data_IF_419131921427
#
_entry.id   IF_419131921427
#
_cell.length_a   1.000
_cell.length_b   1.000
_cell.length_c   1.000
_cell.angle_alpha   90.00
_cell.angle_beta   90.00
_cell.angle_gamma   90.00
#
_symmetry.space_group_name_H-M   'P 1'
#
loop_
_entity.id
_entity.type
_entity.pdbx_description
1 polymer ?
#
# COMPACT_ATOMS: atom_id res chain seq x y z
N UNK A 1 2.21 -4.27 2.41
CA UNK A 1 0.95 -2.99 1.57
C UNK A 1 0.75 -2.29 3.24
N UNK A 2 0.56 -2.26 4.21
CA UNK A 2 0.14 -1.96 5.22
C UNK A 2 1.58 -0.78 5.48
N UNK A 3 2.61 -1.00 5.48
CA UNK A 3 4.06 -0.25 5.97
C UNK A 3 4.42 -0.16 5.14
N UNK A 4 4.50 -0.43 3.78
CA UNK A 4 5.08 -0.05 2.65
C UNK A 4 3.69 0.56 1.40
N UNK A 5 2.37 0.64 1.50
CA UNK A 5 1.94 1.50 0.39
C UNK A 5 1.93 0.34 -1.27
N UNK A 6 2.60 -0.86 -0.80
CA UNK A 6 2.79 -1.18 -2.15
C UNK A 6 1.42 -2.08 -2.82
N UNK A 7 1.24 -2.12 -3.67
CA UNK A 7 0.61 -2.49 -4.90
C UNK A 7 0.28 -4.18 -4.61
N UNK A 8 -0.75 -4.72 -4.23
CA UNK A 8 -1.28 -6.09 -4.02
C UNK A 8 -0.22 -6.96 -4.77
N UNK A 9 -0.44 -6.69 -6.79
CA UNK A 9 0.54 -7.46 -7.55
C UNK A 9 2.21 -7.23 -7.15
N UNK A 10 2.34 -6.09 -6.76
CA UNK A 10 3.87 -5.94 -6.47
C UNK A 10 4.43 -6.76 -5.40
N UNK A 11 3.38 -6.96 -4.48
CA UNK A 11 3.34 -7.43 -3.15
C UNK A 11 4.10 -9.49 -3.65
N UNK A 12 2.69 -9.53 -4.33
CA UNK A 12 2.51 -11.00 -4.57
C UNK A 12 3.60 -11.58 -5.30
N UNK A 13 4.15 -10.57 -6.63
CA UNK A 13 5.32 -11.13 -7.30
C UNK A 13 7.09 -10.46 -6.67
N UNK A 14 6.58 -10.36 -5.52
CA UNK A 14 7.99 -9.65 -5.18
C UNK A 14 8.85 -11.07 -5.30
N UNK A 15 10.05 -10.73 -5.95
CA UNK A 15 11.35 -11.92 -5.45
C UNK A 15 12.48 -11.62 -4.34
N UNK A 16 12.57 -12.93 -4.23
CA UNK A 16 14.16 -12.84 -3.23
C UNK A 16 15.04 -11.75 -3.48
N UNK A 17 15.52 -11.47 -4.70
CA UNK A 17 16.49 -10.84 -5.77
C UNK A 17 16.08 -9.32 -5.34
N UNK A 18 14.69 -8.84 -4.94
CA UNK A 18 14.09 -7.03 -4.90
C UNK A 18 14.62 -7.33 -3.59
N UNK A 19 14.56 -7.88 -2.38
CA UNK A 19 14.70 -7.24 -1.33
C UNK A 19 16.00 -7.83 -0.55
N UNK A 20 16.40 -6.45 0.26
CA UNK A 20 17.91 -6.34 0.49
C UNK A 20 17.41 -6.33 2.35
N UNK A 21 17.38 -7.92 2.66
CA UNK A 21 17.29 -8.19 4.01
C UNK A 21 18.07 -7.09 5.33
N UNK A 22 19.42 -6.53 4.42
CA UNK A 22 20.25 -6.12 5.60
C UNK A 22 19.73 -4.93 5.56
N UNK A 23 19.38 -3.85 4.41
CA UNK A 23 19.35 -2.05 4.38
C UNK A 23 17.96 -1.94 4.37
N UNK A 24 16.81 -3.44 4.06
CA UNK A 24 15.42 -2.76 4.19
C UNK A 24 14.96 -2.17 3.07
N UNK A 25 15.77 -2.17 2.15
CA UNK A 25 15.02 -1.73 0.63
C UNK A 25 14.33 -3.00 0.42
N UNK A 26 13.67 -2.39 -0.75
CA UNK A 26 12.63 -3.51 -1.75
C UNK A 26 12.65 -2.90 -3.09
N UNK A 27 13.13 -3.47 -3.99
CA UNK A 27 13.45 -2.89 -5.34
C UNK A 27 12.18 -3.44 -6.32
N UNK A 28 11.31 -1.99 -6.31
CA UNK A 28 10.01 -2.53 -6.95
C UNK A 28 10.14 -2.13 -8.69
N UNK A 29 10.27 -3.37 -9.35
CA UNK A 29 10.92 -3.28 -10.97
C UNK A 29 9.71 -3.06 -12.27
N UNK A 30 8.41 -4.27 -11.70
CA UNK A 30 7.86 -4.03 -12.62
C UNK A 30 6.76 -3.37 -11.89
N UNK A 31 5.92 -1.73 -12.19
CA UNK A 31 4.66 -1.73 -12.15
C UNK A 31 3.61 -0.95 -13.20
N UNK A 32 2.96 -0.51 -13.04
CA UNK A 32 1.31 -0.35 -14.00
C UNK A 32 2.26 0.52 -14.73
N UNK A 33 2.57 1.72 -13.91
CA UNK A 33 3.12 3.04 -14.28
C UNK A 33 5.12 2.41 -14.96
N UNK A 34 5.62 1.55 -15.30
CA UNK A 34 6.73 0.93 -15.82
C UNK A 34 7.94 2.17 -14.63
N UNK A 35 7.18 2.60 -13.92
CA UNK A 35 8.32 3.12 -13.29
C UNK A 35 8.82 2.38 -11.83
N UNK A 36 10.30 2.25 -12.10
CA UNK A 36 11.46 2.18 -11.04
C UNK A 36 11.30 2.54 -9.66
N UNK A 37 11.25 2.16 -8.61
CA UNK A 37 11.09 2.67 -7.47
C UNK A 37 11.89 1.97 -6.07
N UNK A 38 12.30 2.51 -5.24
CA UNK A 38 12.96 1.85 -4.23
C UNK A 38 12.35 2.45 -2.56
N UNK A 39 11.25 1.29 -1.88
CA UNK A 39 10.66 1.05 -1.03
C UNK A 39 11.56 0.83 0.01
N UNK A 40 11.57 1.40 0.86
CA UNK A 40 12.46 1.33 2.92
C UNK A 40 11.00 0.59 3.40
N UNK A 41 11.20 -0.38 4.40
CA UNK A 41 10.99 -0.87 5.11
C UNK A 41 11.26 -0.11 6.55
N UNK A 42 10.32 -0.32 7.45
CA UNK A 42 10.98 0.02 8.74
C UNK A 42 11.74 -1.36 9.73
N UNK A 43 12.33 -1.41 10.95
CA UNK A 43 13.07 -2.05 11.34
C UNK A 43 11.96 -2.84 12.02
N UNK A 44 11.36 -2.92 12.53
CA UNK A 44 9.99 -3.60 13.04
C UNK A 44 9.59 -4.70 11.85
N UNK A 45 9.12 -4.26 10.73
CA UNK A 45 8.79 -5.04 9.67
C UNK A 45 9.77 -5.66 9.02
N UNK A 46 11.02 -5.18 9.05
CA UNK A 46 12.65 -5.85 8.60
C UNK A 46 13.06 -6.71 9.64
N UNK A 47 12.58 -6.89 10.66
CA UNK A 47 12.83 -8.17 11.50
C UNK A 47 11.68 -9.39 11.50
N UNK A 48 10.53 -8.81 11.44
CA UNK A 48 9.25 -9.82 10.55
C UNK A 48 9.50 -10.48 9.49
N UNK A 49 10.54 -9.63 8.39
CA UNK A 49 10.59 -10.11 7.10
C UNK A 49 12.39 -10.89 6.82
N UNK A 50 12.68 -10.65 7.92
CA UNK A 50 13.87 -11.64 8.01
C UNK A 50 13.25 -12.87 9.02
N UNK A 51 13.23 -13.21 10.17
CA UNK A 51 12.16 -14.22 10.18
C UNK A 51 11.43 -14.89 9.44
N UNK A 52 10.65 -14.05 8.83
CA UNK A 52 9.50 -15.13 7.68
C UNK A 52 11.11 -15.82 6.25
N UNK A 53 11.99 -14.76 6.20
CA UNK A 53 13.06 -15.53 5.43
C UNK A 53 13.41 -16.73 5.68
N UNK A 54 14.26 -16.57 7.26
CA UNK A 54 14.71 -17.69 7.73
C UNK A 54 13.77 -19.40 7.74
N UNK A 55 13.08 -18.94 7.86
CA UNK A 55 11.56 -20.05 7.51
C UNK A 55 11.49 -20.42 6.58
N UNK A 56 11.26 -19.56 5.97
CA UNK A 56 11.21 -20.40 4.04
C UNK A 56 12.65 -20.68 3.60
N UNK A 57 13.72 -19.92 3.94
CA UNK A 57 15.09 -20.84 3.30
C UNK A 57 14.76 -22.27 4.26
N UNK A 58 13.99 -23.01 5.11
CA UNK A 58 14.29 -24.45 5.45
C UNK A 58 13.49 -24.65 4.88
N UNK A 59 11.83 -23.86 4.16
CA UNK A 59 11.11 -24.71 3.75
C UNK A 59 10.99 -25.12 2.56
N UNK A 60 11.57 -23.80 1.51
CA UNK A 60 11.50 -23.82 -0.10
C UNK A 60 13.08 -23.34 -0.21
N UNK A 61 14.10 -23.99 -0.26
CA UNK A 61 15.54 -23.66 -0.56
C UNK A 61 15.65 -23.24 -1.74
N UNK A 62 16.14 -22.10 -2.13
CA UNK A 62 16.26 -21.54 -3.63
C UNK A 62 15.11 -21.33 -4.39
N UNK A 63 13.95 -20.58 -3.28
CA UNK A 63 12.83 -19.74 -4.02
C UNK A 63 13.21 -18.08 -4.75
N UNK A 64 12.40 -18.37 -5.65
CA UNK A 64 12.64 -16.95 -6.43
C UNK A 64 11.61 -15.94 -6.13
N UNK A 65 10.33 -16.61 -5.68
CA UNK A 65 8.92 -15.62 -4.60
C UNK A 65 8.94 -15.32 -3.31
N UNK A 66 9.48 -14.18 -2.88
CA UNK A 66 9.73 -13.48 -1.73
C UNK A 66 8.18 -14.74 -0.71
N UNK A 67 7.15 -13.96 -1.05
CA UNK A 67 5.91 -14.64 -0.40
C UNK A 67 5.49 -15.50 -1.24
N UNK A 68 6.41 -16.86 -0.83
CA UNK A 68 6.17 -17.91 -1.52
C UNK A 68 4.86 -18.68 -1.18
N UNK A 69 3.78 -19.62 -1.70
CA UNK A 69 2.61 -20.21 -1.12
C UNK A 69 2.64 -21.67 -1.22
N UNK A 70 2.41 -22.00 -0.35
CA UNK A 70 2.12 -23.19 -0.07
C UNK A 70 3.57 -23.99 -0.45
N UNK A 71 4.76 -23.78 -0.15
CA UNK A 71 6.04 -24.02 -0.18
C UNK A 71 6.50 -24.24 -1.99
N UNK A 72 5.91 -23.54 -2.65
CA UNK A 72 5.69 -24.31 -4.11
C UNK A 72 6.74 -23.03 -5.21
N UNK A 73 7.07 -22.51 -4.44
CA UNK A 73 7.94 -20.87 -5.24
C UNK A 73 6.89 -20.54 -5.98
N UNK A 74 5.63 -20.46 -5.59
CA UNK A 74 4.69 -19.37 -6.36
C UNK A 74 4.06 -18.52 -5.83
N UNK A 75 3.57 -17.05 -6.55
CA UNK A 75 2.95 -16.44 -5.86
C UNK A 75 2.06 -16.53 -5.86
N UNK A 76 1.22 -15.93 -4.48
CA UNK A 76 -0.38 -16.11 -4.24
C UNK A 76 -1.11 -15.60 -4.97
N UNK A 77 -2.18 -16.43 -5.35
CA UNK A 77 -3.72 -15.60 -6.30
C UNK A 77 -4.00 -14.80 -5.58
N UNK A 78 -4.62 -13.28 -6.46
CA UNK A 78 -5.31 -13.08 -6.04
C UNK A 78 -6.57 -13.14 -5.11
N UNK A 79 -6.95 -14.14 -5.62
CA UNK A 79 -8.00 -14.72 -5.39
C UNK A 79 -7.72 -15.63 -3.79
N UNK A 80 -6.84 -15.89 -3.46
CA UNK A 80 -6.40 -16.79 -2.62
C UNK A 80 -5.96 -15.67 -1.22
N UNK A 81 -5.54 -14.77 -1.75
CA UNK A 81 -5.14 -13.82 -0.64
C UNK A 81 -6.27 -13.19 -0.18
N UNK A 82 -7.04 -12.61 -1.31
CA UNK A 82 -8.31 -12.05 -0.94
C UNK A 82 -9.50 -12.90 0.26
N UNK A 83 -9.05 -14.09 -0.15
CA UNK A 83 -9.72 -15.56 0.43
C UNK A 83 -9.19 -15.17 2.16
N UNK A 84 -7.90 -15.55 2.09
CA UNK A 84 -7.21 -15.50 3.40
C UNK A 84 -7.40 -13.95 4.34
N UNK A 85 -7.45 -13.06 3.33
CA UNK A 85 -7.77 -11.83 4.44
C UNK A 85 -9.12 -11.73 4.74
N UNK A 86 -10.52 -12.08 3.93
CA UNK A 86 -11.91 -12.10 4.61
C UNK A 86 -11.52 -13.31 5.54
N UNK A 87 -11.21 -14.32 5.57
CA UNK A 87 -10.89 -15.67 6.57
C UNK A 87 -10.36 -15.18 7.75
N UNK A 88 -9.99 -13.93 7.84
CA UNK A 88 -9.07 -13.09 9.23
C UNK A 88 -9.83 -11.98 9.84
N UNK A 89 -10.37 -11.38 8.77
CA UNK A 89 -11.33 -9.81 8.84
C UNK A 89 -12.71 -10.68 9.41
N UNK A 90 -13.49 -11.27 9.06
CA UNK A 90 -14.82 -11.71 9.36
C UNK A 90 -14.67 -12.24 10.80
N UNK A 91 -13.60 -12.82 11.39
CA UNK A 91 -13.61 -13.06 12.52
C UNK A 91 -13.71 -11.86 13.45
N UNK A 92 -12.62 -10.74 13.19
CA UNK A 92 -12.41 -9.64 14.08
C UNK A 92 -13.95 -8.74 14.65
N UNK A 93 -13.97 -8.27 15.69
CA UNK A 93 -15.02 -7.73 16.07
C UNK A 93 -15.50 -6.53 15.06
N UNK A 94 -14.40 -5.99 14.59
CA UNK A 94 -14.51 -4.56 13.73
C UNK A 94 -15.67 -4.64 12.40
N UNK A 95 -15.59 -6.20 12.42
CA UNK A 95 -16.45 -6.86 10.94
C UNK A 95 -17.84 -6.44 10.92
N UNK A 96 -18.25 -6.97 12.36
CA UNK A 96 -19.49 -6.68 12.89
C UNK A 96 -20.27 -5.82 13.20
N UNK A 97 -19.25 -4.48 13.37
CA UNK A 97 -20.14 -3.37 13.36
C UNK A 97 -20.82 -2.80 12.09
N UNK A 98 -22.29 -2.66 12.45
CA UNK A 98 -23.35 -2.23 11.30
C UNK A 98 -22.82 -0.95 10.87
N UNK A 99 -22.94 -0.82 9.10
CA UNK A 99 -21.99 -0.25 8.74
C UNK A 99 -20.69 0.38 8.32
N UNK A 100 -19.97 -1.23 8.94
CA UNK A 100 -18.85 -0.91 8.33
C UNK A 100 -18.68 -1.40 6.83
N UNK A 101 -17.41 -0.05 6.71
CA UNK A 101 -17.10 -0.13 5.26
C UNK A 101 -16.68 -1.27 4.59
N UNK A 102 -16.74 -2.13 3.56
CA UNK A 102 -16.09 -3.10 3.04
C UNK A 102 -14.74 -3.42 2.91
N UNK A 103 -14.12 -3.86 4.00
CA UNK A 103 -12.28 -4.16 4.26
C UNK A 103 -12.31 -5.12 2.86
N UNK A 104 -10.92 -4.30 2.19
CA UNK A 104 -10.48 -5.00 1.02
C UNK A 104 -8.90 -5.43 1.26
N UNK A 105 -8.02 -5.88 0.57
CA UNK A 105 -6.70 -5.86 0.63
C UNK A 105 -6.47 -4.34 0.28
N UNK A 106 -6.95 -4.07 -0.62
CA UNK A 106 -6.35 -2.22 -1.11
C UNK A 106 -6.37 -1.15 0.31
N UNK A 107 -7.64 -1.57 1.32
CA UNK A 107 -7.65 -0.64 2.27
C UNK A 107 -6.20 -0.59 3.14
N UNK A 108 -6.18 -1.56 3.03
CA UNK A 108 -4.34 -1.28 3.72
C UNK A 108 -3.35 -0.03 3.17
N UNK A 109 -3.38 -0.29 1.68
CA UNK A 109 -2.57 0.65 0.74
C UNK A 109 -3.21 2.50 1.50
N UNK A 110 -4.61 2.31 1.33
CA UNK A 110 -5.56 3.69 1.96
C UNK A 110 -4.93 3.71 3.01
N UNK A 111 -4.87 2.97 4.32
CA UNK A 111 -4.37 3.26 5.53
C UNK A 111 -2.59 3.70 5.49
N UNK A 112 -2.21 3.41 4.75
CA UNK A 112 -0.38 4.00 4.19
C UNK A 112 -0.90 5.31 4.08
N UNK A 113 -1.24 5.85 3.07
CA UNK A 113 -1.77 7.13 2.41
C UNK A 113 -1.82 7.88 3.34
N UNK A 114 -3.16 7.60 4.08
CA UNK A 114 -3.77 8.65 5.32
C UNK A 114 -3.10 8.81 6.19
N UNK A 115 -2.42 8.01 6.68
CA UNK A 115 -1.14 7.57 7.86
C UNK A 115 -0.12 8.40 7.62
N UNK A 116 0.44 8.27 6.07
CA UNK A 116 1.59 9.52 5.78
C UNK A 116 1.03 11.54 5.98
N UNK A 117 -0.11 11.41 5.63
CA UNK A 117 -0.92 12.49 5.43
C UNK A 117 -0.76 12.98 6.60
N UNK A 118 -1.60 12.58 7.65
CA UNK A 118 -1.88 12.54 8.37
C UNK A 118 -0.49 13.25 9.84
N UNK A 119 0.63 12.14 9.27
CA UNK A 119 1.86 12.17 9.93
C UNK A 119 2.32 13.59 9.30
N UNK A 120 2.30 14.32 8.36
CA UNK A 120 2.86 15.20 7.90
C UNK A 120 2.23 16.08 8.50
N UNK A 121 0.67 16.35 8.54
CA UNK A 121 0.06 17.78 9.10
C UNK A 121 0.29 17.58 10.39
N UNK A 122 0.79 16.21 11.48
CA UNK A 122 1.22 16.62 12.78
C UNK A 122 2.45 17.53 12.95
N UNK A 123 3.48 17.04 12.03
CA UNK A 123 4.52 17.63 12.24
C UNK A 123 4.59 18.90 11.27
N UNK A 124 3.51 19.72 11.00
CA UNK A 124 2.94 20.85 10.20
C UNK A 124 3.72 21.16 8.91
N UNK A 125 3.35 20.28 8.14
CA UNK A 125 4.09 20.27 7.16
C UNK A 125 3.25 20.66 6.25
N UNK A 126 3.59 21.23 5.31
CA UNK A 126 2.62 21.75 4.14
C UNK A 126 2.51 20.33 2.94
N UNK A 127 0.99 20.26 3.01
CA UNK A 127 0.74 18.80 2.13
C UNK A 127 0.96 18.66 1.06
N UNK A 128 0.32 19.91 0.54
CA UNK A 128 0.81 19.94 -1.02
C UNK A 128 1.42 19.87 -1.34
N UNK A 129 2.47 20.58 -0.77
CA UNK A 129 4.43 20.55 -1.12
C UNK A 129 5.07 19.21 -0.65
N UNK A 130 4.80 18.27 -0.49
CA UNK A 130 5.11 16.63 -0.36
C UNK A 130 4.03 16.04 -1.18
N UNK A 131 3.02 16.39 -1.61
CA UNK A 131 2.15 15.60 -1.92
C UNK A 131 2.78 14.63 -3.35
N UNK A 132 3.53 15.32 -4.15
CA UNK A 132 5.12 14.59 -4.76
C UNK A 132 5.52 13.73 -4.85
N UNK A 133 5.91 13.56 -3.79
CA UNK A 133 6.24 12.63 -2.58
C UNK A 133 5.81 11.42 -2.78
N UNK A 134 4.37 11.49 -2.26
CA UNK A 134 3.70 10.62 -2.17
C UNK A 134 3.28 9.76 -3.25
N UNK A 135 3.05 10.75 -4.41
CA UNK A 135 2.80 10.38 -5.95
C UNK A 135 3.93 9.68 -6.21
N UNK A 136 5.30 9.82 -5.99
CA UNK A 136 6.55 9.10 -6.66
C UNK A 136 6.52 7.80 -5.66
N UNK A 137 6.48 7.30 -4.68
CA UNK A 137 6.26 6.95 -3.50
C UNK A 137 5.73 5.66 -3.88
N UNK A 138 4.26 5.83 -3.94
CA UNK A 138 3.39 4.72 -3.98
C UNK A 138 3.18 4.57 -5.47
N UNK A 139 3.98 5.09 -6.32
CA UNK A 139 4.08 4.45 -8.16
C UNK A 139 2.74 5.00 -9.18
N UNK A 140 2.04 6.30 -8.64
CA UNK A 140 1.16 6.65 -9.38
C UNK A 140 1.68 7.02 -10.66
N UNK A 141 0.79 6.89 -11.48
CA UNK A 141 1.05 7.04 -13.01
C UNK A 141 0.21 8.63 -12.71
N UNK A 142 -0.82 9.00 -12.19
CA UNK A 142 -1.71 10.55 -12.77
C UNK A 142 -1.53 10.71 -11.14
N UNK A 143 -1.34 12.02 -11.16
CA UNK A 143 -1.23 12.91 -9.94
C UNK A 143 -3.13 12.70 -8.90
N UNK A 144 -4.19 12.34 -10.10
CA UNK A 144 -5.43 12.92 -9.24
C UNK A 144 -5.40 11.40 -8.38
N UNK A 145 -4.82 10.08 -9.12
CA UNK A 145 -5.11 9.05 -7.76
C UNK A 145 -4.55 9.60 -6.21
N UNK A 146 -3.77 10.49 -6.31
CA UNK A 146 -3.18 10.99 -5.08
C UNK A 146 -3.77 11.99 -4.42
N UNK A 147 -4.33 12.82 -5.01
CA UNK A 147 -5.48 13.86 -4.84
C UNK A 147 -6.69 13.24 -4.26
N UNK A 148 -6.96 11.89 -4.49
CA UNK A 148 -7.86 11.22 -4.02
C UNK A 148 -7.93 11.19 -2.13
N UNK A 149 -6.28 10.52 -1.78
CA UNK A 149 -5.82 10.69 -0.75
C UNK A 149 -6.29 11.58 -0.04
N UNK A 150 -5.58 12.88 -0.50
CA UNK A 150 -6.06 13.83 0.12
C UNK A 150 -7.36 14.14 0.67
N UNK A 151 -8.13 13.89 -0.23
CA UNK A 151 -9.86 14.11 -0.17
C UNK A 151 -10.21 13.03 0.89
N UNK A 152 -9.76 12.29 1.27
CA UNK A 152 -10.15 11.05 1.29
C UNK A 152 -9.39 11.39 3.37
N UNK A 153 -8.00 11.97 3.06
CA UNK A 153 -8.16 12.17 4.45
C UNK A 153 -8.59 13.48 5.32
N UNK A 154 -8.93 14.73 4.36
CA UNK A 154 -10.03 15.62 4.79
C UNK A 154 -11.56 14.34 5.80
N UNK A 155 -11.80 13.82 4.98
CA UNK A 155 -13.17 13.41 5.34
C UNK A 155 -13.09 12.38 7.09
N UNK A 156 -11.86 12.04 6.80
CA UNK A 156 -11.27 10.56 7.96
C UNK A 156 -10.87 11.77 9.13
N UNK A 157 -10.23 12.95 9.26
CA UNK A 157 -9.67 13.32 9.92
C UNK A 157 -9.75 15.16 9.58
N UNK A 158 -10.66 15.59 10.17
CA UNK A 158 -11.45 17.23 9.90
C UNK A 158 -10.30 17.87 10.11
N UNK A 159 -10.13 18.00 11.05
CA UNK A 159 -8.43 18.93 11.76
C UNK A 159 -7.50 18.63 10.53
N UNK A 160 -7.89 18.05 9.33
CA UNK A 160 -7.09 18.27 7.92
C UNK A 160 -7.24 19.58 7.07
N UNK A 161 -8.96 19.65 6.92
CA UNK A 161 -9.61 20.09 6.20
C UNK A 161 -9.19 21.83 6.46
N UNK A 162 -9.15 21.91 7.43
CA UNK A 162 -8.84 23.84 7.49
C UNK A 162 -7.56 24.37 6.89
N UNK A 163 -6.59 22.89 7.47
CA UNK A 163 -5.24 23.58 6.51
C UNK A 163 -5.09 23.58 5.54
N UNK A 164 -5.84 22.16 4.77
CA UNK A 164 -5.49 22.21 2.89
C UNK A 164 -6.33 23.10 2.51
N UNK A 165 -7.59 23.47 2.83
CA UNK A 165 -8.77 24.62 1.94
C UNK A 165 -8.05 25.68 1.96
N UNK A 166 -7.09 26.19 2.98
CA UNK A 166 -6.88 27.60 3.48
C UNK A 166 -5.70 27.75 1.62
N UNK A 167 -5.40 26.65 1.12
CA UNK A 167 -4.42 26.60 0.26
C UNK A 167 -4.77 26.45 -1.24
N UNK A 168 -5.74 25.83 -1.23
CA UNK A 168 -6.36 24.75 -2.40
C UNK A 168 -7.90 25.53 -2.69
N UNK A 169 -8.53 26.49 -2.39
CA UNK A 169 -9.89 26.71 -3.20
C UNK A 169 -9.61 26.66 -4.53
N UNK A 170 -10.30 25.59 -5.09
CA UNK A 170 -10.30 25.88 -6.27
C UNK A 170 -9.62 25.23 -7.28
N UNK A 171 -8.25 24.64 -6.55
CA UNK A 171 -7.46 23.79 -7.56
C UNK A 171 -7.65 22.05 -7.59
N UNK A 172 -8.46 21.83 -6.65
CA UNK A 172 -8.32 19.90 -6.30
C UNK A 172 -9.41 19.53 -7.11
N UNK A 173 -8.99 18.79 -8.28
CA UNK A 173 -10.44 18.01 -9.23
C UNK A 173 -11.42 17.63 -8.47
N UNK A 174 -12.73 17.39 -9.02
CA UNK A 174 -13.85 16.71 -8.51
C UNK A 174 -12.89 15.35 -8.40
N UNK A 175 -13.27 14.74 -7.26
CA UNK A 175 -13.20 13.21 -7.18
C UNK A 175 -14.36 12.62 -7.36
N UNK A 176 -15.56 12.56 -7.91
CA UNK A 176 -16.38 12.15 -7.41
C UNK A 176 -16.90 10.87 -9.16
N UNK A 177 -15.43 11.19 -9.74
CA UNK A 177 -15.55 10.72 -11.17
C UNK A 177 -14.06 10.17 -11.75
N UNK A 178 -13.46 9.79 -10.16
CA UNK A 178 -11.81 9.30 -10.43
C UNK A 178 -12.41 7.94 -9.86
N UNK A 179 -12.43 7.23 -10.89
CA UNK A 179 -12.45 5.75 -10.71
C UNK A 179 -10.86 5.48 -10.48
N UNK A 180 -10.59 4.39 -9.58
CA UNK A 180 -9.25 3.56 -9.32
C UNK A 180 -8.90 2.75 -9.85
N UNK A 181 -7.99 2.80 -11.03
CA UNK A 181 -7.25 1.97 -12.31
C UNK A 181 -7.11 0.48 -11.81
N UNK A 182 -6.83 0.84 -10.15
CA UNK A 182 -6.13 -0.87 -9.98
C UNK A 182 -6.76 -1.89 -9.64
N UNK A 183 -8.04 -1.51 -10.48
CA UNK A 183 -9.38 -2.64 -10.40
C UNK A 183 -9.58 -3.18 -11.70
N UNK A 184 -8.12 -2.79 -12.96
CA UNK A 184 -8.13 -3.48 -13.68
C UNK A 184 -7.42 -4.71 -13.26
N UNK A 185 -7.52 -6.30 -14.36
CA UNK A 185 -7.04 -7.28 -13.73
C UNK A 185 -5.85 -7.10 -14.57
N UNK A 186 -4.82 -7.34 -13.41
CA UNK A 186 -2.93 -8.00 -14.02
C UNK A 186 -3.09 -9.18 -14.62
N UNK A 187 -4.10 -10.24 -14.37
CA UNK A 187 -3.75 -11.70 -15.02
C UNK A 187 -4.76 -11.41 -16.01
N UNK A 188 -4.76 -10.98 -17.14
CA UNK A 188 -4.61 -10.98 -18.33
C UNK A 188 -3.75 -11.84 -19.07
#
# INVERSE_FOLDING_TARGET
>A
MYSTGMRSPEVRHLTVSDVNLTTGKIFIRESKAHQLRVILVSDDMLKVMRHYDEIMQQAVPNRKIFFSFHNNDRSISRANLNYCFHDIWDHLPEATVEKSPKMTMRSFRHCFALSCIYKWYKEGKNINAIEDYLVCYMGHSDFRQTSYYIHLAEMVYPEIRDSIHRINDGILPDITSIVDDDEVPYDA
#
